data_IF_566436534854
#
_entry.id   IF_566436534854
#
_cell.length_a   1.000
_cell.length_b   1.000
_cell.length_c   1.000
_cell.angle_alpha   90.00
_cell.angle_beta   90.00
_cell.angle_gamma   90.00
#
_symmetry.space_group_name_H-M   'P 1'
#
loop_
_entity.id
_entity.type
_entity.pdbx_description
1 polymer ?
#
# COMPACT_ATOMS: atom_id res chain seq x y z
N UNK A 1 11.54 -55.88 33.19
CA UNK A 1 10.48 -54.89 33.47
C UNK A 1 10.69 -53.68 31.98
N UNK A 2 9.96 -53.81 30.91
CA UNK A 2 10.42 -53.06 29.72
C UNK A 2 9.06 -51.31 30.20
N UNK A 3 10.55 -50.33 30.41
CA UNK A 3 10.38 -48.89 30.08
C UNK A 3 10.50 -48.60 28.73
N UNK A 4 8.94 -48.42 27.85
CA UNK A 4 8.61 -47.69 26.94
C UNK A 4 9.08 -45.70 26.86
N UNK A 5 10.90 -45.83 26.89
CA UNK A 5 10.89 -43.74 27.23
C UNK A 5 10.73 -43.75 25.76
N UNK A 6 9.42 -42.95 25.84
CA UNK A 6 9.62 -41.90 24.17
C UNK A 6 10.58 -41.15 23.63
N UNK A 7 11.22 -41.62 22.83
CA UNK A 7 12.42 -40.76 22.30
C UNK A 7 11.79 -40.23 20.65
N UNK A 8 11.31 -38.59 21.38
CA UNK A 8 11.04 -37.82 20.79
C UNK A 8 12.46 -37.13 19.83
N UNK A 9 13.15 -37.35 18.87
CA UNK A 9 13.83 -36.71 18.11
C UNK A 9 13.85 -35.70 17.62
N UNK A 10 14.53 -34.88 18.61
CA UNK A 10 14.03 -33.28 18.73
C UNK A 10 15.19 -33.04 17.54
N UNK A 11 14.51 -32.82 16.01
CA UNK A 11 15.59 -32.46 14.93
C UNK A 11 15.70 -30.87 14.80
N UNK A 12 17.08 -30.38 15.27
CA UNK A 12 17.14 -28.77 15.15
C UNK A 12 17.68 -28.92 13.72
N UNK A 13 16.88 -27.88 12.76
CA UNK A 13 16.98 -27.51 11.83
C UNK A 13 18.00 -26.42 11.69
N UNK A 14 19.54 -27.22 11.65
CA UNK A 14 20.59 -25.39 11.85
C UNK A 14 20.45 -25.47 10.22
N UNK A 15 19.72 -24.42 9.68
CA UNK A 15 19.84 -23.62 8.62
C UNK A 15 21.41 -23.44 8.35
N UNK A 16 21.96 -23.85 7.11
CA UNK A 16 23.71 -23.84 6.78
C UNK A 16 23.43 -22.60 6.16
N UNK A 17 23.40 -21.52 6.93
CA UNK A 17 24.16 -20.05 6.14
C UNK A 17 25.43 -20.15 5.35
N UNK A 18 25.34 -20.22 4.11
CA UNK A 18 26.90 -19.93 3.13
C UNK A 18 27.74 -18.80 3.78
N UNK A 19 28.63 -18.85 4.00
CA UNK A 19 29.99 -17.53 4.47
C UNK A 19 29.30 -16.62 3.17
N UNK A 20 28.83 -15.27 3.53
CA UNK A 20 28.83 -14.53 2.79
C UNK A 20 29.42 -13.91 1.83
N UNK A 21 30.24 -14.71 0.61
CA UNK A 21 30.75 -14.54 -0.40
C UNK A 21 30.65 -12.74 -0.53
N UNK A 22 31.63 -11.47 -0.85
CA UNK A 22 31.27 -10.23 -1.26
C UNK A 22 30.19 -10.09 -2.46
N UNK A 23 29.79 -11.18 -3.31
CA UNK A 23 29.01 -11.08 -4.42
C UNK A 23 27.44 -10.99 -3.77
N UNK A 24 27.15 -12.01 -2.95
CA UNK A 24 26.30 -12.26 -2.14
C UNK A 24 25.73 -11.29 -1.29
N UNK A 25 26.65 -10.43 -0.31
CA UNK A 25 25.97 -9.24 0.18
C UNK A 25 26.31 -7.79 -0.68
N UNK A 26 26.67 -7.67 -1.85
CA UNK A 26 26.61 -6.91 -2.96
C UNK A 26 24.69 -6.58 -3.29
N UNK A 27 24.66 -8.44 -3.32
CA UNK A 27 23.31 -8.50 -3.65
C UNK A 27 22.32 -8.76 -2.78
N UNK A 28 22.51 -8.56 -1.30
CA UNK A 28 21.32 -8.30 -0.34
C UNK A 28 21.48 -6.74 0.13
N UNK A 29 22.66 -5.71 -0.58
CA UNK A 29 22.11 -4.47 -0.32
C UNK A 29 21.80 -4.00 -1.73
N UNK A 30 21.96 -4.60 -3.05
CA UNK A 30 21.12 -3.83 -3.94
C UNK A 30 19.61 -4.46 -3.74
N UNK A 31 19.11 -5.54 -3.24
CA UNK A 31 18.23 -6.23 -3.28
C UNK A 31 17.41 -5.59 -1.88
N UNK A 32 17.42 -4.89 -1.04
CA UNK A 32 17.02 -4.14 0.01
C UNK A 32 16.99 -2.50 -0.38
N UNK A 33 17.92 -1.83 -1.53
CA UNK A 33 18.21 -0.82 -1.36
C UNK A 33 16.70 -0.43 -2.89
N UNK A 34 16.79 -1.48 -3.42
CA UNK A 34 15.82 -1.81 -4.70
C UNK A 34 14.13 -1.73 -4.10
N UNK A 35 13.71 -2.29 -2.32
CA UNK A 35 13.12 -2.72 -1.92
C UNK A 35 12.39 -1.54 -1.09
N UNK A 36 13.69 -0.59 -0.85
CA UNK A 36 13.41 0.63 -0.31
C UNK A 36 12.77 1.69 -1.54
N UNK A 37 13.08 2.03 -2.45
CA UNK A 37 13.25 3.00 -3.36
C UNK A 37 12.19 2.34 -4.29
N UNK A 38 11.28 1.56 -4.72
CA UNK A 38 10.24 0.93 -4.79
C UNK A 38 9.04 1.25 -4.43
N UNK A 39 8.41 1.64 -3.65
CA UNK A 39 7.45 2.05 -2.96
C UNK A 39 7.59 3.77 -3.18
N UNK A 40 8.29 4.46 -2.85
CA UNK A 40 8.03 5.80 -3.61
C UNK A 40 7.69 6.34 -4.93
N UNK A 41 8.64 5.34 -5.63
CA UNK A 41 8.52 5.31 -7.15
C UNK A 41 7.12 4.81 -7.75
N UNK A 42 6.73 3.60 -7.40
CA UNK A 42 5.34 3.98 -7.48
C UNK A 42 3.98 4.48 -7.17
N UNK A 43 4.01 5.50 -6.15
CA UNK A 43 3.59 6.13 -5.37
C UNK A 43 3.31 7.07 -6.39
N UNK A 44 4.75 7.87 -7.12
CA UNK A 44 4.58 8.94 -7.90
C UNK A 44 3.80 8.31 -9.28
N UNK A 45 4.54 7.31 -9.55
CA UNK A 45 3.76 7.04 -10.92
C UNK A 45 2.19 6.64 -11.48
N UNK A 46 1.88 6.36 -9.68
CA UNK A 46 0.33 6.03 -9.35
C UNK A 46 -0.42 7.21 -9.44
N UNK A 47 0.34 8.47 -8.48
CA UNK A 47 -0.29 9.92 -8.29
C UNK A 47 -0.02 10.85 -9.72
N UNK A 48 0.57 10.19 -10.48
CA UNK A 48 0.66 10.85 -11.72
C UNK A 48 -0.32 10.10 -12.83
N UNK A 49 -0.75 8.75 -13.10
CA UNK A 49 -1.58 7.93 -13.44
C UNK A 49 -2.97 8.68 -13.02
N UNK A 50 -3.05 8.73 -11.71
CA UNK A 50 -4.42 9.42 -11.48
C UNK A 50 -5.39 10.76 -11.25
N UNK A 51 -4.08 11.79 -11.12
CA UNK A 51 -4.36 12.77 -11.65
C UNK A 51 -4.67 13.15 -13.04
N UNK A 52 -3.80 12.49 -14.08
CA UNK A 52 -4.35 12.90 -15.18
C UNK A 52 -5.90 12.37 -15.66
N UNK A 53 -6.62 11.77 -14.51
CA UNK A 53 -8.27 11.62 -15.26
C UNK A 53 -8.91 12.76 -14.80
N UNK A 54 -8.43 14.04 -13.84
CA UNK A 54 -8.98 15.25 -13.84
C UNK A 54 -8.72 16.20 -14.74
N UNK A 55 -7.88 15.69 -15.57
CA UNK A 55 -7.35 16.71 -16.43
C UNK A 55 -8.62 16.42 -17.67
N UNK A 56 -9.12 15.53 -18.02
CA UNK A 56 -9.43 14.96 -19.07
C UNK A 56 -10.88 14.90 -18.50
N UNK A 57 -11.75 14.95 -17.14
CA UNK A 57 -12.82 15.42 -16.92
C UNK A 57 -12.85 17.16 -16.52
N UNK A 58 -11.93 17.92 -16.43
CA UNK A 58 -12.12 19.02 -16.53
C UNK A 58 -12.29 19.36 -17.91
N UNK A 59 -11.45 19.28 -18.80
CA UNK A 59 -11.34 19.47 -20.28
C UNK A 59 -12.84 18.81 -20.88
N UNK A 60 -13.41 18.33 -20.77
CA UNK A 60 -14.49 17.41 -21.34
C UNK A 60 -16.09 18.68 -20.76
N UNK A 61 -15.77 19.50 -19.18
CA UNK A 61 -16.54 20.26 -18.97
C UNK A 61 -16.64 21.36 -19.55
N UNK A 62 -15.38 21.82 -19.23
CA UNK A 62 -14.96 23.49 -20.14
C UNK A 62 -15.24 23.41 -21.38
N UNK A 63 -14.69 22.33 -22.48
CA UNK A 63 -15.38 22.30 -23.87
C UNK A 63 -16.75 21.86 -24.13
N UNK A 64 -17.47 21.67 -23.17
CA UNK A 64 -18.78 21.26 -22.77
C UNK A 64 -19.53 20.07 -23.66
N UNK A 65 -18.55 19.39 -24.26
CA UNK A 65 -18.67 18.53 -25.00
C UNK A 65 -19.89 17.55 -24.56
N UNK A 66 -19.93 17.31 -23.40
CA UNK A 66 -21.14 16.73 -23.26
C UNK A 66 -23.00 17.49 -23.23
N UNK A 67 -22.95 18.59 -23.35
CA UNK A 67 -24.20 19.64 -23.70
C UNK A 67 -23.86 19.54 -24.97
N UNK A 68 -23.01 19.34 -26.03
CA UNK A 68 -22.94 18.52 -27.53
C UNK A 68 -23.83 17.48 -27.40
N UNK A 69 -23.09 16.46 -26.57
CA UNK A 69 -23.86 15.12 -26.26
C UNK A 69 -25.11 15.18 -26.04
N UNK A 70 -25.85 15.86 -25.47
CA UNK A 70 -26.76 15.97 -24.73
C UNK A 70 -28.34 16.15 -26.21
N UNK A 71 -27.45 17.34 -27.52
CA UNK A 71 -28.04 17.53 -28.39
C UNK A 71 -28.04 16.19 -29.44
N UNK A 72 -27.39 15.55 -28.97
CA UNK A 72 -27.53 14.03 -29.82
C UNK A 72 -28.62 12.75 -29.06
N UNK A 73 -29.03 13.55 -27.89
CA UNK A 73 -29.96 12.53 -27.10
C UNK A 73 -29.29 10.99 -26.42
N UNK A 74 -28.08 11.42 -26.01
CA UNK A 74 -27.36 10.89 -24.79
C UNK A 74 -27.14 10.99 -23.60
N UNK A 75 -27.92 9.80 -22.70
CA UNK A 75 -28.35 10.52 -21.37
C UNK A 75 -26.50 10.91 -20.82
N UNK A 76 -26.92 11.77 -19.73
CA UNK A 76 -25.77 12.07 -18.67
C UNK A 76 -25.16 11.26 -18.03
N UNK A 77 -25.89 10.04 -17.38
CA UNK A 77 -25.33 8.64 -17.20
C UNK A 77 -24.54 7.80 -17.95
N UNK A 78 -25.25 7.45 -19.24
CA UNK A 78 -24.33 7.14 -20.06
C UNK A 78 -22.25 7.74 -20.37
N UNK A 79 -22.56 8.73 -20.28
CA UNK A 79 -21.17 9.85 -20.22
C UNK A 79 -20.63 9.37 -18.94
N UNK A 80 -21.32 9.64 -17.71
CA UNK A 80 -20.14 9.16 -16.44
C UNK A 80 -20.04 7.46 -16.49
N UNK A 81 -20.89 6.81 -16.93
CA UNK A 81 -19.92 5.44 -16.93
C UNK A 81 -19.05 4.95 -18.22
N UNK A 82 -19.30 5.98 -18.95
CA UNK A 82 -18.27 5.85 -20.03
C UNK A 82 -16.82 6.82 -19.51
N UNK A 83 -16.85 7.82 -18.58
CA UNK A 83 -15.84 8.17 -18.86
C UNK A 83 -15.32 7.60 -17.45
N UNK A 84 -15.78 6.95 -16.40
CA UNK A 84 -15.38 5.67 -15.32
C UNK A 84 -15.02 4.52 -16.20
N UNK A 85 -15.32 4.01 -16.93
CA UNK A 85 -14.47 3.03 -17.62
C UNK A 85 -13.61 3.25 -18.06
N UNK A 86 -13.18 4.11 -18.73
CA UNK A 86 -11.82 4.38 -19.99
C UNK A 86 -11.00 4.88 -18.70
N UNK A 87 -11.28 5.33 -17.34
CA UNK A 87 -10.06 5.84 -16.70
C UNK A 87 -9.84 3.91 -15.58
N UNK A 88 -10.89 3.64 -15.22
CA UNK A 88 -10.75 2.04 -15.09
C UNK A 88 -9.83 1.06 -15.58
N UNK A 89 -9.97 0.83 -17.19
CA UNK A 89 -9.03 0.57 -18.38
C UNK A 89 -7.68 1.18 -19.11
N UNK A 90 -7.97 2.57 -18.51
CA UNK A 90 -6.40 2.72 -18.27
C UNK A 90 -5.47 2.66 -16.76
N UNK A 91 -6.12 2.61 -15.96
CA UNK A 91 -5.77 2.26 -14.83
C UNK A 91 -5.29 0.47 -14.72
N UNK A 92 -6.16 -0.21 -14.93
CA UNK A 92 -5.82 -1.58 -15.16
C UNK A 92 -4.72 -1.90 -16.01
N UNK A 93 -4.37 -1.16 -17.19
CA UNK A 93 -3.74 -1.38 -18.13
C UNK A 93 -2.23 -0.91 -17.49
N UNK A 94 -2.19 -0.20 -16.65
CA UNK A 94 -0.83 0.20 -15.92
C UNK A 94 -1.27 -0.34 -14.51
N UNK A 95 -1.95 -0.57 -13.99
CA UNK A 95 -1.13 -1.80 -13.20
C UNK A 95 -0.76 -3.04 -13.35
N UNK A 96 -1.36 -3.68 -14.43
CA UNK A 96 -1.17 -5.07 -15.56
C UNK A 96 0.51 -4.96 -15.94
N UNK A 97 0.97 -3.36 -16.43
CA UNK A 97 2.56 -3.44 -16.61
C UNK A 97 3.10 -3.59 -15.27
N UNK A 98 3.07 -3.32 -14.01
CA UNK A 98 3.46 -3.27 -12.89
C UNK A 98 3.77 -4.47 -12.45
N UNK A 99 2.50 -5.32 -13.06
CA UNK A 99 2.86 -7.07 -12.08
C UNK A 99 3.46 -7.81 -12.43
N UNK A 100 3.28 -7.46 -14.46
CA UNK A 100 4.45 -8.15 -15.45
C UNK A 100 5.73 -8.17 -14.90
N UNK A 101 6.33 -6.47 -14.67
CA UNK A 101 7.81 -6.23 -14.31
C UNK A 101 7.98 -6.91 -13.01
N UNK A 102 6.87 -7.23 -12.06
CA UNK A 102 7.39 -7.78 -10.77
C UNK A 102 7.13 -9.49 -11.54
N UNK A 103 6.57 -10.25 -11.99
CA UNK A 103 6.72 -11.62 -12.39
C UNK A 103 7.48 -11.47 -12.91
N UNK A 104 7.96 -11.10 -14.05
CA UNK A 104 9.79 -11.23 -15.13
C UNK A 104 10.59 -10.96 -14.35
N UNK A 105 10.62 -10.42 -13.11
CA UNK A 105 11.54 -9.53 -12.31
C UNK A 105 11.99 -10.84 -10.92
N UNK A 106 11.26 -12.02 -11.10
CA UNK A 106 10.93 -13.09 -9.91
C UNK A 106 10.70 -12.10 -8.39
N UNK A 107 9.95 -11.30 -7.96
CA UNK A 107 9.72 -10.16 -7.29
C UNK A 107 8.89 -10.48 -6.27
N UNK A 108 8.93 -10.45 -5.15
CA UNK A 108 7.26 -10.77 -4.48
C UNK A 108 6.14 -11.96 -5.13
N UNK A 109 7.53 -12.97 -5.27
CA UNK A 109 6.39 -14.35 -5.41
C UNK A 109 5.95 -14.83 -4.09
N UNK A 110 4.52 -15.20 -4.31
CA UNK A 110 3.69 -15.53 -3.13
C UNK A 110 2.97 -14.46 -2.75
N UNK A 111 2.87 -13.10 -2.91
CA UNK A 111 3.08 -11.85 -2.80
C UNK A 111 1.78 -11.29 -3.86
N UNK A 112 1.40 -11.66 -4.72
CA UNK A 112 1.05 -10.69 -6.07
C UNK A 112 -0.56 -10.05 -5.81
N UNK A 113 -0.78 -11.33 -4.92
CA UNK A 113 -2.30 -11.30 -4.80
C UNK A 113 -2.64 -10.22 -3.62
N UNK A 114 -2.00 -10.04 -2.47
CA UNK A 114 -1.94 -8.82 -1.64
C UNK A 114 -1.57 -7.52 -2.31
N UNK A 115 -0.96 -7.21 -3.53
CA UNK A 115 -0.46 -5.73 -4.63
C UNK A 115 -1.97 -5.97 -5.48
N UNK A 116 -1.88 -6.82 -6.11
CA UNK A 116 -3.72 -6.65 -6.83
C UNK A 116 -4.73 -6.50 -5.95
N UNK A 117 -5.05 -6.36 -4.45
CA UNK A 117 -5.61 -6.02 -3.78
C UNK A 117 -5.49 -4.55 -3.74
N UNK A 118 -4.06 -4.58 -3.07
CA UNK A 118 -3.98 -2.90 -3.05
C UNK A 118 -4.03 -1.96 -3.97
N UNK A 119 -3.57 -2.33 -4.94
CA UNK A 119 -4.09 -1.62 -6.97
C UNK A 119 -5.61 -1.33 -6.85
N UNK A 120 -6.62 -2.26 -6.64
CA UNK A 120 -8.16 -2.11 -6.45
C UNK A 120 -8.33 -1.47 -5.61
N UNK A 121 -7.46 -1.56 -4.49
CA UNK A 121 -8.68 -0.25 -3.24
C UNK A 121 -7.83 0.88 -3.29
N UNK A 122 -6.30 0.56 -4.29
CA UNK A 122 -6.35 2.33 -4.32
C UNK A 122 -6.98 3.09 -5.31
N UNK A 123 -7.48 2.18 -6.54
CA UNK A 123 -8.28 2.97 -7.44
C UNK A 123 -9.85 3.86 -7.04
N UNK A 124 -9.80 2.65 -6.02
CA UNK A 124 -11.46 2.75 -5.11
C UNK A 124 -11.43 3.92 -4.18
N UNK A 125 -10.53 4.17 -3.51
CA UNK A 125 -10.17 5.60 -2.39
C UNK A 125 -9.83 6.61 -3.50
N UNK A 126 -9.37 6.52 -4.34
CA UNK A 126 -8.35 7.72 -5.36
C UNK A 126 -9.42 8.15 -6.33
N UNK A 127 -10.19 7.84 -6.55
CA UNK A 127 -10.93 8.09 -8.01
C UNK A 127 -12.37 8.99 -7.39
N UNK A 128 -13.31 8.27 -6.38
CA UNK A 128 -14.12 9.33 -5.79
C UNK A 128 -13.58 11.01 -5.53
N UNK A 129 -12.20 10.70 -5.03
CA UNK A 129 -11.92 11.81 -4.75
C UNK A 129 -11.30 12.97 -5.81
N UNK A 130 -10.57 12.40 -6.91
CA UNK A 130 -10.15 12.85 -8.03
C UNK A 130 -11.74 13.58 -8.63
N UNK A 131 -12.81 12.56 -8.88
CA UNK A 131 -14.03 13.36 -9.45
C UNK A 131 -14.53 14.30 -8.73
N UNK A 132 -14.48 14.43 -7.49
CA UNK A 132 -15.32 15.69 -6.35
C UNK A 132 -14.64 16.86 -6.73
N UNK A 133 -12.73 16.68 -6.36
CA UNK A 133 -11.92 17.62 -7.03
C UNK A 133 -12.06 18.58 -8.33
N UNK A 134 -12.87 17.69 -8.90
CA UNK A 134 -12.66 17.97 -10.94
C UNK A 134 -13.86 19.05 -10.54
N UNK A 135 -14.78 19.35 -10.06
CA UNK A 135 -15.83 20.12 -10.36
C UNK A 135 -15.80 21.14 -9.64
N UNK A 136 -14.33 21.92 -8.48
CA UNK A 136 -13.68 22.39 -8.13
C UNK A 136 -12.59 23.51 -9.06
N UNK A 137 -12.61 23.24 -10.02
CA UNK A 137 -11.47 23.72 -11.53
C UNK A 137 -11.83 23.58 -12.63
N UNK A 138 -11.63 25.23 -13.22
CA UNK A 138 -12.44 25.47 -14.53
C UNK A 138 -11.38 25.40 -15.01
N UNK A 139 -9.95 25.07 -15.44
CA UNK A 139 -8.94 25.08 -15.90
C UNK A 139 -7.84 22.98 -16.04
N UNK A 140 -7.47 22.67 -17.25
CA UNK A 140 -7.32 21.06 -17.06
C UNK A 140 -6.07 21.05 -16.75
N UNK A 141 -5.51 21.87 -17.37
CA UNK A 141 -4.07 21.84 -17.00
C UNK A 141 -3.92 22.29 -15.22
N UNK A 142 -4.75 23.21 -14.76
CA UNK A 142 -3.96 23.12 -13.40
C UNK A 142 -4.46 22.55 -12.55
N UNK A 143 -5.81 22.20 -12.51
CA UNK A 143 -6.25 20.92 -11.59
C UNK A 143 -5.52 19.61 -12.32
N UNK A 144 -4.60 19.59 -13.02
CA UNK A 144 -3.69 17.91 -12.97
C UNK A 144 -2.45 18.14 -11.96
N UNK A 145 -1.33 20.01 -11.93
CA UNK A 145 -0.84 20.04 -11.72
C UNK A 145 -0.84 20.10 -10.30
N UNK A 146 -2.24 20.79 -9.93
CA UNK A 146 -1.88 20.79 -8.58
C UNK A 146 -2.85 19.16 -8.19
N UNK A 147 -3.24 18.68 -7.89
CA UNK A 147 -3.57 17.29 -7.90
C UNK A 147 -2.62 16.72 -7.71
N UNK A 148 -1.78 16.24 -8.70
CA UNK A 148 -0.11 15.92 -8.69
C UNK A 148 0.41 16.48 -7.39
N UNK A 149 0.91 17.82 -7.26
CA UNK A 149 1.57 18.13 -5.87
C UNK A 149 0.74 17.69 -5.01
N UNK A 150 -0.93 18.02 -4.67
CA UNK A 150 -1.34 17.48 -3.65
C UNK A 150 -0.87 15.96 -3.10
N UNK A 151 -1.11 15.12 -4.13
CA UNK A 151 -0.84 13.73 -3.91
C UNK A 151 0.84 13.17 -3.16
N UNK A 152 1.59 14.54 -3.99
CA UNK A 152 3.38 14.12 -3.80
C UNK A 152 3.36 14.84 -1.60
N UNK A 153 2.85 15.99 -1.44
CA UNK A 153 2.45 16.39 -0.56
C UNK A 153 1.80 15.45 0.86
N UNK A 154 0.81 15.45 0.48
CA UNK A 154 0.59 14.10 1.02
C UNK A 154 1.10 12.71 1.45
N UNK A 155 2.10 12.15 0.33
CA UNK A 155 2.59 10.65 0.54
C UNK A 155 3.68 11.55 1.67
N UNK A 156 4.38 13.02 1.22
CA UNK A 156 5.87 13.39 2.11
C UNK A 156 5.18 13.76 3.40
N UNK A 157 4.25 14.38 3.74
CA UNK A 157 3.93 14.61 4.74
C UNK A 157 3.71 13.29 5.81
N UNK A 158 2.97 12.18 5.16
CA UNK A 158 2.53 11.06 5.84
C UNK A 158 3.68 10.18 6.61
N UNK A 159 4.61 10.36 5.41
CA UNK A 159 5.91 9.66 5.62
C UNK A 159 6.99 10.31 6.90
N UNK A 160 6.37 11.83 7.15
CA UNK A 160 6.97 12.12 7.88
C UNK A 160 6.27 12.66 8.89
N UNK A 161 5.21 12.61 9.35
CA UNK A 161 4.37 12.14 10.46
C UNK A 161 5.04 10.75 11.12
N UNK A 162 5.09 9.70 9.91
CA UNK A 162 5.31 8.60 10.81
C UNK A 162 7.08 8.47 11.32
N UNK A 163 7.94 8.87 10.74
CA UNK A 163 9.05 9.36 10.51
C UNK A 163 9.21 10.10 12.34
N UNK A 164 8.70 11.58 12.86
CA UNK A 164 8.62 11.66 13.61
C UNK A 164 8.44 11.02 14.72
N UNK A 165 6.91 9.81 14.68
CA UNK A 165 6.40 9.14 15.43
C UNK A 165 7.29 8.07 16.11
N UNK A 166 8.07 7.99 14.74
CA UNK A 166 9.31 6.57 15.42
C UNK A 166 10.46 7.04 16.20
N UNK A 167 10.62 8.16 16.40
CA UNK A 167 11.43 8.83 17.05
C UNK A 167 11.49 8.62 18.75
N UNK A 168 9.54 9.34 18.76
CA UNK A 168 9.59 9.30 19.95
C UNK A 168 9.16 8.02 21.13
N UNK A 169 9.64 7.60 21.59
CA UNK A 169 9.70 6.40 22.39
C UNK A 169 9.00 6.38 23.42
N UNK A 170 7.63 7.60 23.66
CA UNK A 170 7.17 7.94 24.98
C UNK A 170 6.19 7.81 24.15
N UNK A 171 5.95 7.86 23.19
CA UNK A 171 4.37 8.18 22.21
C UNK A 171 3.76 6.24 23.41
N UNK A 172 2.11 6.50 23.41
CA UNK A 172 1.75 5.16 23.28
C UNK A 172 1.26 4.74 21.69
N UNK A 173 2.45 3.35 21.77
CA UNK A 173 2.22 2.39 20.40
C UNK A 173 0.74 2.68 19.95
N UNK A 174 -0.58 2.46 20.60
CA UNK A 174 -1.76 2.82 20.34
C UNK A 174 -2.04 3.37 19.86
N UNK A 175 -2.03 5.04 20.11
CA UNK A 175 -2.13 6.02 19.36
C UNK A 175 -1.41 6.50 18.17
N UNK A 176 -0.10 5.95 18.09
CA UNK A 176 0.88 5.50 16.65
C UNK A 176 0.32 5.20 15.65
N UNK A 177 -0.86 3.69 16.21
CA UNK A 177 -0.94 2.95 14.93
C UNK A 177 -2.84 3.56 14.47
N UNK A 178 -3.48 4.55 15.37
CA UNK A 178 -4.67 4.90 15.40
C UNK A 178 -4.17 5.67 14.04
N UNK A 179 -3.07 6.65 14.59
CA UNK A 179 -2.95 7.58 13.88
C UNK A 179 -2.24 7.67 12.35
N UNK A 180 -1.50 6.55 12.16
CA UNK A 180 -1.21 5.74 10.93
C UNK A 180 -2.46 5.29 10.16
N UNK A 181 -3.02 4.77 10.70
CA UNK A 181 -4.57 4.22 10.05
C UNK A 181 -5.80 4.97 9.41
N UNK A 182 -5.88 6.45 10.36
CA UNK A 182 -6.19 7.51 9.78
C UNK A 182 -5.87 7.96 8.59
N UNK A 183 -4.53 8.00 9.03
CA UNK A 183 -3.85 8.74 7.53
C UNK A 183 -3.81 7.63 6.23
N UNK A 184 -3.47 6.43 6.69
CA UNK A 184 -3.62 5.21 5.34
C UNK A 184 -5.35 5.17 4.53
N UNK A 185 -6.43 5.78 5.52
CA UNK A 185 -7.22 5.96 5.19
C UNK A 185 -8.23 7.04 4.94
N UNK A 186 -7.61 7.93 5.09
CA UNK A 186 -7.31 9.87 4.20
C UNK A 186 -6.79 9.59 2.88
N UNK A 187 -5.14 8.82 3.05
CA UNK A 187 -4.18 9.37 1.86
C UNK A 187 -4.04 7.73 1.23
N UNK A 188 -4.79 7.45 0.46
CA UNK A 188 -4.62 6.34 -0.82
C UNK A 188 -3.14 6.15 -1.08
N UNK A 189 -2.85 7.26 -1.90
CA UNK A 189 -1.19 7.47 -2.26
C UNK A 189 -0.28 7.15 -1.16
N UNK A 190 -0.30 7.60 0.37
CA UNK A 190 0.12 7.33 1.51
C UNK A 190 0.59 5.67 1.93
N UNK A 191 -0.79 4.88 1.28
CA UNK A 191 -1.03 3.39 1.81
C UNK A 191 -0.31 2.81 0.67
N UNK A 192 -0.41 3.41 -0.03
CA UNK A 192 -0.02 2.69 -1.74
C UNK A 192 1.25 2.54 -1.03
N UNK A 193 2.34 3.20 -0.92
CA UNK A 193 3.54 3.42 -0.74
C UNK A 193 4.47 2.74 0.63
N UNK A 194 3.46 2.70 1.60
CA UNK A 194 3.75 2.04 2.65
C UNK A 194 3.32 0.65 2.72
N UNK A 195 2.30 0.09 2.11
CA UNK A 195 2.03 -1.61 2.30
C UNK A 195 2.86 -2.07 1.09
N UNK A 196 2.90 -1.11 0.12
CA UNK A 196 4.27 -1.98 -1.05
C UNK A 196 5.37 -2.07 -0.18
N UNK A 197 6.16 -1.03 0.86
CA UNK A 197 7.71 -1.21 1.21
C UNK A 197 7.08 -2.37 2.12
N UNK A 198 6.29 -2.33 2.90
CA UNK A 198 6.10 -3.45 4.01
C UNK A 198 6.21 -5.04 3.43
N UNK A 199 5.66 -5.04 2.60
CA UNK A 199 5.52 -6.58 1.64
C UNK A 199 6.83 -6.79 0.33
N UNK A 200 7.86 -5.88 0.26
CA UNK A 200 8.81 -5.83 0.13
C UNK A 200 9.85 -5.90 0.97
N UNK A 201 10.08 -5.72 2.38
CA UNK A 201 10.62 -6.29 3.42
C UNK A 201 10.28 -7.46 3.95
N UNK A 202 8.77 -8.00 4.11
CA UNK A 202 8.33 -9.43 4.42
C UNK A 202 8.99 -10.14 3.13
N UNK A 203 8.86 -9.74 1.70
CA UNK A 203 9.58 -10.51 0.91
C UNK A 203 10.91 -10.88 0.85
N UNK A 204 11.79 -10.14 1.42
CA UNK A 204 13.08 -10.10 1.30
C UNK A 204 13.26 -11.10 3.01
N UNK A 205 12.99 -11.01 4.08
CA UNK A 205 12.63 -11.88 5.08
C UNK A 205 12.18 -13.37 4.96
N UNK A 206 11.96 -13.33 3.13
CA UNK A 206 11.20 -15.05 3.37
C UNK A 206 9.67 -15.48 4.58
N UNK A 207 9.39 -14.19 4.66
CA UNK A 207 7.75 -14.49 6.12
C UNK A 207 6.65 -15.63 4.72
N UNK A 208 6.29 -16.47 5.59
CA UNK A 208 5.50 -17.01 4.86
C UNK A 208 4.09 -16.44 4.30
N UNK A 209 3.56 -16.20 3.27
CA UNK A 209 2.48 -15.09 2.48
C UNK A 209 1.08 -14.84 3.54
N UNK A 210 0.80 -16.22 4.62
CA UNK A 210 -0.74 -16.18 4.84
C UNK A 210 -0.16 -15.14 6.28
N UNK A 211 1.19 -14.41 6.50
CA UNK A 211 1.31 -14.25 7.61
C UNK A 211 0.78 -12.43 7.45
N UNK A 212 0.74 -12.06 6.32
CA UNK A 212 0.20 -10.68 5.64
C UNK A 212 -1.33 -10.56 5.68
N UNK A 213 -2.15 -11.43 5.76
CA UNK A 213 -3.39 -11.80 5.90
C UNK A 213 -4.05 -11.73 6.99
N UNK A 214 -3.21 -12.16 7.94
CA UNK A 214 -3.16 -11.89 9.49
C UNK A 214 -3.43 -10.34 9.84
N UNK A 215 -5.35 -10.53 10.29
CA UNK A 215 -5.57 -9.17 11.67
C UNK A 215 -4.38 -8.67 11.90
N UNK A 216 -3.54 -9.07 12.44
CA UNK A 216 -2.57 -8.08 13.06
C UNK A 216 -2.28 -6.92 12.12
N UNK A 217 -1.52 -7.69 11.04
CA UNK A 217 -0.92 -6.68 10.07
C UNK A 217 -2.14 -6.16 9.03
N UNK A 218 -3.22 -6.61 8.93
CA UNK A 218 -4.08 -5.56 8.16
C UNK A 218 -4.94 -4.47 8.83
N UNK A 219 -4.99 -4.70 10.29
CA UNK A 219 -6.10 -3.47 11.07
C UNK A 219 -6.59 -3.78 12.10
N UNK A 220 -5.89 -4.71 12.97
CA UNK A 220 -6.45 -5.01 14.18
C UNK A 220 -6.73 -4.49 15.39
N UNK A 221 -5.77 -2.70 15.27
CA UNK A 221 -5.49 -2.21 16.44
C UNK A 221 -6.82 -1.03 15.53
N UNK A 222 -7.38 -0.90 14.64
CA UNK A 222 -8.74 -0.08 14.18
C UNK A 222 -9.29 -0.53 14.77
N UNK A 223 -10.08 -2.18 15.06
CA UNK A 223 -10.64 -2.66 15.60
C UNK A 223 -10.86 -2.98 17.02
N UNK A 224 -9.46 -2.98 17.60
CA UNK A 224 -9.31 -2.85 19.20
C UNK A 224 -9.40 -0.60 19.36
N UNK A 225 -9.44 -0.22 18.68
CA UNK A 225 -9.92 1.15 19.33
C UNK A 225 -11.46 1.15 19.44
N UNK A 226 -12.31 0.97 19.12
CA UNK A 226 -13.47 0.97 19.12
C UNK A 226 -14.42 -0.20 19.81
N UNK A 227 -13.39 -1.26 20.53
CA UNK A 227 -13.96 -1.66 21.61
C UNK A 227 -12.80 -1.68 22.98
N UNK A 228 -13.53 -0.94 24.04
CA UNK A 228 -12.85 -0.43 25.46
C UNK A 228 -12.45 -1.83 25.79
N UNK A 229 -10.92 -1.65 25.92
CA UNK A 229 -10.33 -2.41 27.43
C UNK A 229 -10.54 -2.11 28.34
N UNK A 230 -11.45 -2.65 29.13
CA UNK A 230 -10.60 -2.15 30.44
C UNK A 230 -9.32 -2.73 31.81
N UNK A 231 -8.65 -1.54 31.48
CA UNK A 231 -7.65 -1.92 31.82
C UNK A 231 -7.24 -2.87 33.17
N UNK A 232 -6.29 -4.04 32.88
CA UNK A 232 -6.51 -4.69 33.97
C UNK A 232 -5.08 -5.64 33.80
N UNK A 233 -3.60 -4.97 34.17
CA UNK A 233 -2.63 -6.34 34.94
C UNK A 233 -1.83 -6.86 33.01
N UNK A 234 -0.42 -7.25 32.90
CA UNK A 234 0.40 -6.73 33.83
C UNK A 234 1.51 -6.88 32.63
N UNK A 235 2.56 -6.37 32.05
CA UNK A 235 3.70 -6.24 31.07
C UNK A 235 4.81 -7.37 31.88
N UNK A 236 4.73 -8.60 30.72
CA UNK A 236 5.68 -9.58 30.83
C UNK A 236 5.86 -10.86 29.54
N UNK A 237 6.66 -11.13 29.47
CA UNK A 237 6.19 -12.01 28.73
C UNK A 237 6.73 -11.90 27.29
N UNK A 238 7.43 -11.29 26.39
CA UNK A 238 7.92 -11.61 25.07
C UNK A 238 9.28 -11.69 25.15
N UNK A 239 10.15 -11.83 25.99
CA UNK A 239 11.69 -12.34 25.81
C UNK A 239 11.29 -13.50 27.00
N UNK A 240 12.34 -14.65 26.40
CA UNK A 240 12.31 -15.82 27.40
C UNK A 240 11.36 -17.13 27.38
N UNK A 241 11.31 -17.48 25.65
CA UNK A 241 10.91 -19.06 25.72
C UNK A 241 12.45 -19.38 24.36
N UNK A 242 13.18 -19.30 24.69
CA UNK A 242 14.63 -20.02 24.25
C UNK A 242 15.12 -20.13 24.59
N UNK A 243 15.35 -21.21 25.51
CA UNK A 243 16.21 -21.65 26.68
C UNK A 243 15.76 -22.68 27.40
N UNK A 244 15.66 -23.91 27.24
CA UNK A 244 15.94 -25.24 27.38
C UNK A 244 15.55 -25.82 26.76
#
# INVERSE_FOLDING_TARGET
MILAGSAAIHTRLHAYTPPATAATSSRYVTVGFVDSVLGPILVLALALLTSTFVMFLVEERVSKFAHQQTLTGISPVTFWVASFVYDFLLYAFACSCFLAVFLFSGWMQGYLQFIILLFALYFWACVPFVYTVSFIFSSPSKANVLLIIWQLVAAFAAMLVLFLLSFQETIDRSLLEIIRSILLCFLPSFAIGNAVMTVGQSSSEKLPSHLLWEWNMLGQHIYRSHRFQPFSGTPGNILFQAKT
#
